data_IF_290248501306
#
_entry.id   IF_290248501306
#
_cell.length_a   1.000
_cell.length_b   1.000
_cell.length_c   1.000
_cell.angle_alpha   90.00
_cell.angle_beta   90.00
_cell.angle_gamma   90.00
#
_symmetry.space_group_name_H-M   'P 1'
#
loop_
_entity.id
_entity.type
_entity.pdbx_description
1 polymer ?
#
# COMPACT_ATOMS: atom_id res chain seq x y z
N UNK A 1 -30.51 15.71 32.95
CA UNK A 1 -30.17 15.00 33.54
C UNK A 1 -28.72 15.78 33.38
N UNK A 2 -27.72 15.59 34.71
CA UNK A 2 -26.28 16.09 34.99
C UNK A 2 -25.44 14.94 34.30
N UNK A 3 -24.87 15.19 33.48
CA UNK A 3 -23.58 14.59 32.91
C UNK A 3 -22.69 14.01 34.44
N UNK A 4 -22.48 12.48 34.30
CA UNK A 4 -21.66 12.04 35.37
C UNK A 4 -20.18 12.47 35.29
N UNK A 5 -19.48 12.83 36.04
CA UNK A 5 -18.00 13.55 36.30
C UNK A 5 -17.08 12.09 35.74
N UNK A 6 -16.49 13.07 34.62
CA UNK A 6 -15.68 11.90 33.90
C UNK A 6 -14.70 10.89 34.88
N UNK A 7 -13.90 11.43 36.33
CA UNK A 7 -13.14 10.65 36.98
C UNK A 7 -14.04 9.31 37.23
N UNK A 8 -15.53 9.64 37.77
CA UNK A 8 -16.21 8.53 37.98
C UNK A 8 -16.74 8.17 37.09
N UNK A 9 -16.34 7.86 35.94
CA UNK A 9 -16.69 7.20 34.70
C UNK A 9 -15.64 6.35 34.58
N UNK A 10 -14.31 6.98 34.41
CA UNK A 10 -13.45 5.76 34.24
C UNK A 10 -13.31 5.29 35.62
N UNK A 11 -13.90 5.75 36.61
CA UNK A 11 -13.54 4.50 38.15
C UNK A 11 -11.69 4.88 38.70
N UNK A 12 -11.53 6.55 38.28
CA UNK A 12 -10.10 6.80 39.18
C UNK A 12 -10.49 8.19 39.42
N UNK A 13 -9.66 8.37 41.13
CA UNK A 13 -9.24 9.10 41.53
C UNK A 13 -9.29 10.99 40.88
N UNK A 14 -9.16 12.27 41.01
CA UNK A 14 -9.27 13.53 40.19
C UNK A 14 -7.62 13.57 40.48
N UNK A 15 -6.91 13.06 41.29
CA UNK A 15 -5.15 13.43 40.92
C UNK A 15 -4.56 12.14 40.13
N UNK A 16 -5.51 11.25 39.72
CA UNK A 16 -4.68 9.97 39.08
C UNK A 16 -3.72 10.80 37.86
N UNK A 17 -2.62 9.94 37.84
CA UNK A 17 -1.95 9.96 36.24
C UNK A 17 -2.38 9.55 35.18
N UNK A 18 -1.51 9.99 34.09
CA UNK A 18 -1.84 10.16 32.79
C UNK A 18 -2.07 8.21 32.30
N UNK A 19 -0.60 7.62 33.09
CA UNK A 19 -0.73 6.06 33.21
C UNK A 19 -2.05 5.67 33.79
N UNK A 20 -2.37 5.75 35.03
CA UNK A 20 -3.78 5.27 35.85
C UNK A 20 -4.74 5.31 34.73
N UNK A 21 -5.38 6.71 34.32
CA UNK A 21 -6.17 6.99 33.46
C UNK A 21 -6.07 6.29 32.16
N UNK A 22 -4.80 5.88 31.63
CA UNK A 22 -4.90 5.22 30.60
C UNK A 22 -5.47 3.90 30.64
N UNK A 23 -4.61 3.39 31.92
CA UNK A 23 -5.16 1.70 32.52
C UNK A 23 -6.43 1.25 32.75
N UNK A 24 -7.26 2.35 33.46
CA UNK A 24 -8.11 2.38 33.61
C UNK A 24 -9.06 1.94 32.30
N UNK A 25 -9.34 3.59 32.12
CA UNK A 25 -9.53 3.32 30.22
C UNK A 25 -9.32 1.88 29.25
N UNK A 26 -8.61 1.20 29.06
CA UNK A 26 -8.02 0.30 28.77
C UNK A 26 -8.84 -1.38 29.27
N UNK A 27 -9.43 -0.79 31.06
CA UNK A 27 -9.86 -2.41 31.28
C UNK A 27 -11.14 -1.70 31.51
N UNK A 28 -11.53 -0.75 31.24
CA UNK A 28 -13.19 -0.50 30.70
C UNK A 28 -13.93 -0.73 29.12
N UNK A 29 -12.69 -0.33 28.25
CA UNK A 29 -12.99 -0.30 27.35
C UNK A 29 -12.99 -1.94 26.71
N UNK A 30 -12.65 -2.78 27.02
CA UNK A 30 -12.28 -4.36 27.05
C UNK A 30 -13.42 -4.86 27.51
N UNK A 31 -14.41 -4.10 28.67
CA UNK A 31 -15.43 -4.56 29.21
C UNK A 31 -16.14 -4.35 28.92
N UNK A 32 -16.92 -3.29 27.89
CA UNK A 32 -18.21 -2.84 27.28
C UNK A 32 -17.76 -2.29 26.11
N UNK A 33 -16.79 -3.64 25.69
CA UNK A 33 -16.79 -2.99 24.05
C UNK A 33 -18.03 -3.52 23.43
N UNK A 34 -18.73 -3.24 22.01
CA UNK A 34 -19.99 -3.72 21.72
C UNK A 34 -19.52 -4.94 21.05
N UNK A 35 -18.61 -5.63 20.78
CA UNK A 35 -18.91 -6.84 19.90
C UNK A 35 -18.39 -8.01 20.91
N UNK A 36 -18.43 -7.80 22.32
CA UNK A 36 -18.48 -8.87 23.29
C UNK A 36 -19.82 -8.97 23.72
N UNK A 37 -20.25 -10.15 24.26
CA UNK A 37 -21.32 -10.67 25.00
C UNK A 37 -20.99 -9.65 26.07
N UNK A 38 -22.68 -9.24 26.28
CA UNK A 38 -22.91 -7.98 27.29
C UNK A 38 -22.02 -6.82 27.75
N UNK A 39 -21.24 -6.20 26.19
CA UNK A 39 -20.98 -4.94 25.51
C UNK A 39 -22.07 -4.24 26.29
N UNK A 40 -22.39 -2.73 26.03
CA UNK A 40 -22.54 -1.56 26.34
C UNK A 40 -22.21 -0.47 25.75
N UNK A 41 -22.75 -0.24 24.59
CA UNK A 41 -22.32 1.18 23.20
C UNK A 41 -22.75 2.25 24.04
N UNK A 42 -23.50 2.50 24.83
CA UNK A 42 -23.58 3.57 25.62
C UNK A 42 -22.87 4.08 26.94
N UNK A 43 -22.61 3.02 27.76
CA UNK A 43 -21.31 2.74 28.33
C UNK A 43 -19.64 3.44 28.02
N UNK A 44 -19.73 2.81 26.35
CA UNK A 44 -18.57 2.59 25.67
C UNK A 44 -17.99 3.91 25.34
N UNK A 45 -19.32 4.99 24.98
CA UNK A 45 -19.38 6.22 24.50
C UNK A 45 -19.01 7.22 25.56
N UNK A 46 -19.36 6.92 26.68
CA UNK A 46 -19.38 7.71 27.96
C UNK A 46 -17.65 7.46 28.54
N UNK A 47 -17.28 6.34 27.99
CA UNK A 47 -16.00 6.05 28.69
C UNK A 47 -14.89 6.64 27.24
N UNK A 48 -15.17 6.62 26.05
CA UNK A 48 -14.45 7.00 25.44
C UNK A 48 -14.09 8.85 25.36
N UNK A 49 -15.62 9.65 25.43
CA UNK A 49 -16.01 10.65 25.95
C UNK A 49 -14.68 11.06 27.20
N UNK A 50 -14.81 10.54 28.23
CA UNK A 50 -14.20 10.53 29.48
C UNK A 50 -12.46 10.52 29.26
N UNK A 51 -12.07 10.01 28.59
CA UNK A 51 -10.85 9.76 28.16
C UNK A 51 -9.98 10.23 27.17
N UNK A 52 -10.79 10.72 26.48
CA UNK A 52 -10.66 11.70 25.34
C UNK A 52 -10.14 13.32 25.85
N UNK A 53 -10.94 13.27 27.42
CA UNK A 53 -10.39 14.83 27.99
C UNK A 53 -9.16 14.82 28.99
N UNK A 54 -9.74 14.12 29.68
CA UNK A 54 -8.28 13.31 30.50
C UNK A 54 -7.49 12.85 30.42
N UNK A 55 -7.78 12.54 29.16
CA UNK A 55 -5.38 12.54 28.37
C UNK A 55 -4.59 13.49 28.32
N UNK A 56 -5.60 14.30 27.64
CA UNK A 56 -4.90 15.62 27.51
C UNK A 56 -5.14 16.87 28.67
N UNK A 57 -3.99 17.45 28.86
CA UNK A 57 -3.12 18.38 29.90
C UNK A 57 -4.02 19.43 29.88
N UNK A 58 -3.99 19.52 28.89
CA UNK A 58 -5.09 21.15 28.56
C UNK A 58 -6.74 20.91 28.47
N UNK A 59 -6.93 20.02 27.96
CA UNK A 59 -8.69 19.85 28.33
C UNK A 59 -8.97 19.12 29.43
N UNK A 60 -8.26 18.45 30.59
CA UNK A 60 -8.02 18.15 31.54
C UNK A 60 -8.05 19.33 32.45
N UNK A 61 -7.02 20.41 32.46
CA UNK A 61 -7.21 21.64 32.98
C UNK A 61 -8.31 22.63 33.09
N UNK A 62 -9.18 22.43 31.80
CA UNK A 62 -9.99 23.16 31.57
C UNK A 62 -11.64 22.45 31.93
N UNK A 63 -11.55 21.39 32.04
CA UNK A 63 -12.14 20.16 32.70
C UNK A 63 -12.36 20.60 34.28
N UNK A 64 -11.21 20.62 34.48
CA UNK A 64 -10.63 20.27 36.24
C UNK A 64 -11.54 21.84 37.09
N UNK A 65 -11.76 22.87 36.03
CA UNK A 65 -11.82 24.29 36.02
C UNK A 65 -13.11 24.74 36.23
N UNK A 66 -14.06 24.39 35.13
CA UNK A 66 -15.20 24.27 34.36
C UNK A 66 -16.15 23.30 34.04
N UNK A 67 -15.88 22.14 34.42
CA UNK A 67 -16.35 21.29 34.50
C UNK A 67 -16.75 20.80 33.00
N UNK A 68 -17.88 20.10 32.44
CA UNK A 68 -18.38 19.70 31.65
C UNK A 68 -18.79 21.26 30.22
N UNK A 69 -18.89 22.34 31.17
CA UNK A 69 -19.07 23.35 30.43
C UNK A 69 -17.95 23.67 30.19
N UNK A 70 -16.57 23.73 30.57
CA UNK A 70 -15.05 24.01 29.74
C UNK A 70 -14.53 22.85 28.62
N UNK A 71 -15.19 22.25 28.55
CA UNK A 71 -14.70 21.30 27.08
C UNK A 71 -16.17 20.97 26.39
N UNK A 72 -17.01 21.13 26.67
CA UNK A 72 -17.98 21.27 25.21
C UNK A 72 -18.21 22.66 25.03
N UNK A 73 -18.19 22.80 23.65
CA UNK A 73 -17.43 23.98 22.66
C UNK A 73 -18.02 25.57 23.20
N UNK A 74 -17.61 25.64 23.74
CA UNK A 74 -17.76 27.30 23.88
C UNK A 74 -17.42 28.22 23.10
N UNK A 75 -18.07 28.27 21.76
CA UNK A 75 -18.01 29.53 20.67
C UNK A 75 -19.26 29.68 20.46
N UNK A 76 -20.09 31.07 20.80
CA UNK A 76 -21.58 31.69 20.48
C UNK A 76 -22.32 31.04 19.12
N UNK A 77 -23.66 30.33 19.41
CA UNK A 77 -24.47 30.45 18.13
C UNK A 77 -25.29 29.22 18.38
N UNK A 78 -25.96 29.02 18.66
CA UNK A 78 -27.46 27.37 19.00
C UNK A 78 -27.34 26.64 18.23
N UNK A 79 -26.36 25.68 18.67
CA UNK A 79 -26.87 24.15 17.85
C UNK A 79 -26.59 23.22 18.85
N UNK A 80 -27.98 23.23 19.40
CA UNK A 80 -28.90 22.23 20.09
C UNK A 80 -29.02 20.97 18.88
N UNK A 81 -27.89 20.08 19.52
CA UNK A 81 -28.00 18.67 18.40
C UNK A 81 -26.55 17.60 18.75
N UNK A 82 -26.99 16.85 19.41
CA UNK A 82 -25.35 16.06 19.39
C UNK A 82 -24.36 15.97 18.13
N UNK A 83 -23.49 16.26 18.90
CA UNK A 83 -22.01 16.42 17.81
C UNK A 83 -22.05 14.58 17.10
N UNK A 84 -22.87 13.69 17.54
CA UNK A 84 -22.28 12.04 16.89
C UNK A 84 -23.54 12.35 15.85
N UNK A 85 -24.69 12.81 15.91
CA UNK A 85 -26.19 12.54 15.18
C UNK A 85 -25.68 12.71 13.50
N UNK A 86 -24.93 13.49 13.04
CA UNK A 86 -24.37 13.50 11.67
C UNK A 86 -23.45 12.76 11.04
N UNK A 87 -22.98 11.70 12.18
CA UNK A 87 -21.99 10.49 11.48
C UNK A 87 -23.17 9.69 11.10
N UNK A 88 -23.83 9.22 11.69
CA UNK A 88 -25.04 7.94 11.21
C UNK A 88 -25.42 7.56 9.38
N UNK A 89 -25.25 8.74 8.77
CA UNK A 89 -25.71 9.15 7.23
C UNK A 89 -24.64 8.25 6.10
N UNK A 90 -23.43 7.49 6.31
CA UNK A 90 -22.46 6.99 5.50
C UNK A 90 -22.85 5.25 5.99
N UNK A 91 -23.85 4.72 4.81
CA UNK A 91 -24.51 3.47 5.06
C UNK A 91 -23.83 2.58 3.74
N UNK A 92 -22.63 2.15 3.92
CA UNK A 92 -22.53 0.73 3.65
C UNK A 92 -21.02 0.58 3.20
N UNK A 93 -20.25 0.10 3.63
CA UNK A 93 -18.54 -0.26 3.69
C UNK A 93 -18.02 -0.61 4.77
N UNK A 94 -17.93 -1.78 4.65
CA UNK A 94 -16.79 -2.17 5.94
C UNK A 94 -14.98 -1.16 6.06
N UNK A 95 -15.51 -0.16 6.64
CA UNK A 95 -14.20 0.02 7.46
C UNK A 95 -14.06 -0.38 8.54
N UNK A 96 -12.71 -1.64 8.26
CA UNK A 96 -12.21 -2.13 9.54
C UNK A 96 -11.01 -0.92 9.82
N UNK A 97 -11.45 -0.63 11.39
CA UNK A 97 -11.04 0.22 11.69
C UNK A 97 -9.81 -0.24 12.99
N UNK A 98 -8.38 -0.11 12.06
CA UNK A 98 -7.40 -0.52 12.50
C UNK A 98 -6.74 0.10 13.88
N UNK A 99 -7.17 -0.46 15.21
CA UNK A 99 -6.66 0.31 16.63
C UNK A 99 -5.37 0.37 16.89
N UNK A 100 -3.97 0.54 15.84
CA UNK A 100 -3.10 1.01 16.32
C UNK A 100 -2.47 2.64 15.65
N UNK A 101 -2.03 2.62 16.61
CA UNK A 101 -0.94 3.99 17.15
C UNK A 101 -1.37 5.18 15.92
N UNK A 102 -2.00 5.97 15.74
CA UNK A 102 -1.78 7.08 14.75
C UNK A 102 -3.25 7.67 13.81
N UNK A 103 -4.40 6.88 13.89
CA UNK A 103 -5.03 7.35 12.72
C UNK A 103 -6.30 8.37 13.17
N UNK A 104 -6.85 8.23 14.64
CA UNK A 104 -7.67 9.36 14.80
C UNK A 104 -7.14 10.80 15.28
N UNK A 105 -6.18 11.29 15.02
CA UNK A 105 -5.15 12.34 15.20
C UNK A 105 -5.37 13.27 14.43
N UNK A 106 -5.34 12.85 13.23
CA UNK A 106 -5.35 13.28 11.61
C UNK A 106 -6.33 13.60 10.98
N UNK A 107 -7.71 12.68 11.72
CA UNK A 107 -8.89 12.87 11.19
C UNK A 107 -9.87 13.83 11.86
N UNK A 108 -9.69 13.72 13.03
CA UNK A 108 -9.74 15.05 13.96
C UNK A 108 -9.71 16.13 13.83
N UNK A 109 -7.95 16.54 13.83
CA UNK A 109 -6.81 17.45 13.11
C UNK A 109 -7.77 18.49 11.82
N UNK A 110 -7.90 17.13 10.94
CA UNK A 110 -8.99 17.59 9.70
C UNK A 110 -10.28 18.12 9.67
N UNK A 111 -10.77 17.67 10.51
CA UNK A 111 -12.22 18.19 11.08
C UNK A 111 -12.63 19.30 11.88
N UNK A 112 -11.68 19.41 13.00
CA UNK A 112 -11.56 20.24 13.74
C UNK A 112 -10.83 21.52 13.95
N UNK A 113 -8.90 21.11 13.55
CA UNK A 113 -8.57 22.11 13.28
C UNK A 113 -8.27 23.36 12.20
N UNK A 114 -9.52 23.26 11.17
CA UNK A 114 -10.01 24.11 10.24
C UNK A 114 -9.89 25.21 10.32
N UNK A 115 -9.75 25.98 11.37
CA UNK A 115 -10.50 27.39 11.87
C UNK A 115 -9.20 28.05 12.40
N UNK A 116 -8.09 27.29 12.47
CA UNK A 116 -6.28 28.44 12.85
C UNK A 116 -6.10 28.24 12.25
N UNK A 117 -6.14 29.71 11.23
CA UNK A 117 -4.79 29.66 9.72
C UNK A 117 -3.43 29.17 10.70
N UNK A 118 -3.00 28.16 9.86
CA UNK A 118 -1.53 27.78 9.93
C UNK A 118 -1.19 27.88 8.63
N UNK A 119 -0.53 28.91 7.47
CA UNK A 119 -0.27 29.21 6.46
C UNK A 119 0.84 28.85 6.34
N UNK A 120 1.28 26.98 6.45
CA UNK A 120 2.11 26.10 6.47
C UNK A 120 2.76 26.54 4.71
N UNK A 121 3.79 27.11 4.73
CA UNK A 121 4.21 26.75 3.46
C UNK A 121 4.45 25.84 3.28
N UNK A 122 3.65 24.78 2.84
CA UNK A 122 3.58 23.62 2.59
C UNK A 122 4.23 23.60 1.44
N UNK A 123 5.84 23.53 1.10
CA UNK A 123 6.88 23.09 -0.45
C UNK A 123 5.98 22.62 -1.48
N UNK A 124 5.44 23.10 -2.44
CA UNK A 124 4.36 22.07 -3.16
C UNK A 124 5.14 20.87 -3.53
N UNK A 125 4.97 19.44 -4.06
CA UNK A 125 5.16 18.26 -4.34
C UNK A 125 5.00 18.41 -5.94
N UNK A 126 5.57 17.88 -6.54
CA UNK A 126 4.92 17.26 -7.68
C UNK A 126 3.78 16.06 -7.57
N UNK A 127 3.78 15.93 -9.08
CA UNK A 127 2.46 14.30 -9.41
C UNK A 127 3.32 13.43 -8.89
N UNK A 128 2.78 12.15 -8.48
CA UNK A 128 3.42 10.84 -8.75
C UNK A 128 2.83 10.22 -9.82
N UNK A 129 3.54 9.34 -10.34
CA UNK A 129 3.66 8.92 -11.84
C UNK A 129 3.80 7.50 -11.50
N UNK A 130 2.50 6.92 -12.23
CA UNK A 130 2.68 5.20 -11.97
C UNK A 130 2.79 4.81 -13.41
N UNK A 131 3.64 3.67 -13.65
CA UNK A 131 4.21 2.87 -14.68
C UNK A 131 3.68 1.60 -14.80
N UNK A 132 4.04 0.79 -15.70
CA UNK A 132 3.94 -1.14 -15.52
C UNK A 132 5.11 -1.64 -16.31
N UNK A 133 5.88 -2.18 -15.63
CA UNK A 133 6.96 -3.23 -16.33
C UNK A 133 6.26 -4.89 -16.37
N UNK A 134 6.82 -5.19 -17.72
CA UNK A 134 6.45 -6.59 -17.80
C UNK A 134 7.95 -7.54 -18.05
N UNK A 135 7.97 -8.55 -16.92
CA UNK A 135 8.88 -9.40 -16.51
C UNK A 135 8.91 -10.42 -17.37
N UNK A 136 10.04 -11.46 -17.79
CA UNK A 136 10.25 -12.78 -17.77
C UNK A 136 9.67 -13.78 -16.69
N UNK A 137 9.74 -14.12 -16.93
CA UNK A 137 9.72 -15.58 -15.35
C UNK A 137 10.81 -15.65 -14.56
N UNK A 138 12.09 -15.42 -15.63
CA UNK A 138 13.25 -15.86 -15.23
C UNK A 138 13.70 -14.52 -14.51
N UNK A 139 13.59 -13.38 -14.96
CA UNK A 139 13.80 -11.94 -14.66
C UNK A 139 13.44 -12.05 -13.06
N UNK A 140 11.85 -12.39 -12.88
CA UNK A 140 11.24 -12.55 -11.84
C UNK A 140 12.10 -12.90 -10.65
N UNK A 141 12.36 -14.45 -11.12
CA UNK A 141 13.09 -15.30 -10.21
C UNK A 141 14.78 -14.80 -9.83
N UNK A 142 14.82 -14.21 -10.44
CA UNK A 142 16.68 -13.68 -10.69
C UNK A 142 16.80 -12.42 -9.94
N UNK A 143 15.99 -11.61 -10.61
CA UNK A 143 16.10 -10.08 -10.61
C UNK A 143 16.82 -9.34 -11.30
N UNK A 144 16.15 -8.49 -11.83
CA UNK A 144 16.86 -7.51 -13.11
C UNK A 144 17.13 -6.11 -13.01
N UNK A 145 17.95 -5.81 -14.11
CA UNK A 145 18.05 -4.25 -13.81
C UNK A 145 17.52 -3.68 -15.21
N UNK A 146 16.56 -3.06 -15.12
CA UNK A 146 15.59 -2.34 -16.46
C UNK A 146 15.49 -1.13 -16.51
N UNK A 147 16.04 -0.50 -17.62
CA UNK A 147 15.80 0.55 -17.80
C UNK A 147 14.40 1.03 -18.35
N UNK A 148 13.61 2.61 -18.16
CA UNK A 148 12.38 2.86 -18.90
C UNK A 148 12.40 4.08 -19.07
N UNK A 149 12.14 4.30 -20.21
CA UNK A 149 11.67 5.43 -20.50
C UNK A 149 10.54 6.70 -20.43
N UNK A 150 10.39 7.46 -19.72
CA UNK A 150 9.08 7.69 -19.80
C UNK A 150 8.85 9.07 -19.82
N UNK A 151 8.01 10.24 -19.87
CA UNK A 151 7.70 11.50 -20.60
C UNK A 151 7.16 11.84 -19.37
N UNK A 152 8.31 12.90 -18.82
CA UNK A 152 8.06 13.41 -17.00
C UNK A 152 8.33 14.90 -17.21
N UNK A 153 7.44 15.56 -16.40
CA UNK A 153 8.04 17.27 -16.14
C UNK A 153 9.04 17.10 -14.88
N UNK A 154 10.40 17.75 -15.86
CA UNK A 154 11.54 18.04 -15.21
C UNK A 154 11.73 19.49 -14.68
N UNK A 155 12.50 19.73 -13.81
CA UNK A 155 13.06 21.09 -13.60
C UNK A 155 13.74 21.62 -14.79
N UNK A 156 13.42 22.83 -15.18
CA UNK A 156 13.92 23.60 -16.47
C UNK A 156 15.67 23.44 -15.79
N UNK A 157 16.49 22.86 -16.80
CA UNK A 157 17.94 23.68 -16.82
C UNK A 157 18.30 24.64 -17.06
N UNK A 158 17.39 25.45 -17.54
CA UNK A 158 17.87 27.18 -17.75
C UNK A 158 17.50 27.84 -16.78
N UNK A 159 16.77 28.06 -15.81
CA UNK A 159 15.78 28.61 -14.92
C UNK A 159 15.96 27.66 -13.84
N UNK A 160 16.46 26.58 -13.39
CA UNK A 160 16.55 25.99 -12.19
C UNK A 160 15.24 26.05 -11.72
N UNK A 161 14.12 25.53 -11.96
CA UNK A 161 12.96 25.92 -11.65
C UNK A 161 12.09 27.15 -11.11
N UNK A 162 13.00 28.11 -11.09
CA UNK A 162 12.47 29.94 -10.98
C UNK A 162 11.52 30.06 -11.86
N UNK A 163 11.37 29.36 -13.69
CA UNK A 163 10.67 30.19 -13.95
C UNK A 163 11.06 32.03 -14.96
N UNK A 164 12.28 32.60 -14.27
CA UNK A 164 12.99 33.45 -14.70
C UNK A 164 13.56 33.02 -15.60
N UNK A 165 13.92 34.36 -16.31
CA UNK A 165 15.01 34.45 -17.65
C UNK A 165 16.45 34.48 -16.75
N UNK A 166 17.62 33.74 -17.01
CA UNK A 166 18.77 33.96 -16.06
C UNK A 166 19.21 35.49 -15.88
N UNK A 167 19.72 35.62 -14.90
CA UNK A 167 19.96 37.47 -14.79
C UNK A 167 18.67 37.94 -14.61
N UNK A 168 17.80 37.76 -14.48
CA UNK A 168 16.36 38.55 -14.28
C UNK A 168 15.64 37.94 -12.76
N UNK A 169 15.17 39.23 -11.66
CA UNK A 169 14.17 38.73 -10.67
C UNK A 169 13.01 38.18 -10.80
N UNK A 170 12.55 38.13 -9.41
CA UNK A 170 11.68 37.61 -9.17
C UNK A 170 10.64 38.76 -8.26
N UNK A 171 9.60 39.53 -8.94
CA UNK A 171 8.45 40.69 -9.02
C UNK A 171 7.95 39.94 -7.85
N UNK A 172 7.16 41.12 -6.90
CA UNK A 172 6.38 40.71 -6.42
C UNK A 172 5.01 41.02 -7.21
N UNK A 173 3.87 39.77 -7.15
CA UNK A 173 2.85 39.63 -8.21
C UNK A 173 1.50 41.02 -7.91
N UNK A 174 1.60 41.67 -9.15
CA UNK A 174 0.69 42.74 -8.88
C UNK A 174 -0.91 42.86 -8.85
N UNK A 175 -1.14 41.53 -9.18
CA UNK A 175 -2.57 41.36 -9.24
C UNK A 175 -3.10 40.73 -7.68
N UNK A 176 -2.50 39.98 -6.95
CA UNK A 176 -2.30 39.43 -5.68
C UNK A 176 -1.75 40.38 -4.74
N UNK A 177 -1.10 41.12 -5.18
CA UNK A 177 0.05 42.00 -4.06
C UNK A 177 1.13 41.11 -2.93
N UNK A 178 1.39 39.96 -3.72
CA UNK A 178 2.35 38.76 -2.42
C UNK A 178 1.52 37.86 -1.98
N UNK A 179 0.03 37.96 -2.04
CA UNK A 179 -1.15 36.75 -1.43
C UNK A 179 -0.94 35.59 -2.12
N UNK A 180 -0.75 35.54 -2.67
CA UNK A 180 -1.13 34.16 -3.93
C UNK A 180 -2.79 33.87 -3.93
N UNK A 181 -3.46 34.30 -3.22
CA UNK A 181 -4.62 34.12 -3.51
C UNK A 181 -5.63 35.39 -4.06
N UNK A 182 -6.74 35.55 -4.20
CA UNK A 182 -7.26 36.89 -4.54
C UNK A 182 -8.81 36.62 -4.22
N UNK A 183 -9.69 37.08 -3.43
CA UNK A 183 -10.97 37.01 -2.73
C UNK A 183 -11.96 37.23 -3.80
N UNK A 184 -12.99 36.25 -4.14
CA UNK A 184 -14.20 36.36 -5.28
C UNK A 184 -15.70 36.90 -4.51
N UNK A 185 -15.98 37.58 -4.83
CA UNK A 185 -17.79 37.36 -4.30
C UNK A 185 -18.66 36.93 -4.99
N UNK A 186 -18.77 35.71 -4.90
CA UNK A 186 -19.60 35.05 -5.37
C UNK A 186 -21.58 35.22 -5.01
N UNK A 187 -22.26 35.59 -6.04
CA UNK A 187 -23.50 35.42 -5.38
C UNK A 187 -24.58 34.43 -4.69
N UNK A 188 -24.85 33.88 -3.90
CA UNK A 188 -25.71 32.64 -4.26
C UNK A 188 -27.18 32.91 -3.48
N UNK A 189 -28.10 31.85 -3.22
CA UNK A 189 -29.06 32.32 -3.12
C UNK A 189 -29.29 32.60 -1.16
N UNK A 190 -28.09 32.14 -0.87
CA UNK A 190 -28.16 32.82 0.52
C UNK A 190 -27.28 33.70 1.30
N UNK A 191 -27.32 34.33 -0.25
CA UNK A 191 -26.34 35.97 0.34
C UNK A 191 -25.22 36.07 -0.64
N UNK A 192 -24.12 36.99 -0.06
CA UNK A 192 -22.68 37.08 -0.87
C UNK A 192 -22.05 36.50 -0.28
N UNK A 193 -21.49 35.43 -0.87
CA UNK A 193 -20.09 34.56 -0.39
C UNK A 193 -18.61 34.72 -0.70
N UNK A 194 -18.41 35.72 0.23
CA UNK A 194 -16.48 35.52 -0.38
C UNK A 194 -15.86 34.14 0.00
N UNK A 195 -15.19 33.50 -1.20
CA UNK A 195 -14.51 32.54 -1.72
C UNK A 195 -13.13 33.30 -2.16
N UNK A 196 -11.71 32.65 -1.00
CA UNK A 196 -10.55 32.64 -1.72
C UNK A 196 -10.35 31.85 -2.57
N UNK A 197 -9.86 32.81 -3.81
CA UNK A 197 -9.60 31.70 -5.36
C UNK A 197 -7.48 31.59 -5.62
N UNK A 198 -6.92 30.67 -5.53
CA UNK A 198 -5.67 30.87 -6.29
C UNK A 198 -5.61 32.41 -7.43
N UNK A 199 -4.54 33.16 -6.83
CA UNK A 199 -4.38 34.13 -8.11
C UNK A 199 -3.88 32.97 -9.43
N UNK A 200 -4.35 33.45 -10.03
CA UNK A 200 -4.78 33.13 -11.81
C UNK A 200 -2.89 33.96 -12.41
N UNK A 201 -2.61 34.89 -11.87
CA UNK A 201 -1.64 35.37 -12.28
C UNK A 201 -0.06 34.92 -11.89
N UNK A 202 -0.61 34.28 -10.91
CA UNK A 202 1.60 34.07 -9.86
C UNK A 202 0.69 32.50 -9.46
N UNK A 203 -0.31 31.88 -10.09
CA UNK A 203 -0.51 30.34 -9.11
C UNK A 203 -0.30 30.41 -8.12
N UNK A 204 -0.80 30.93 -7.26
CA UNK A 204 -0.40 30.68 -5.54
C UNK A 204 0.98 31.36 -4.87
N UNK A 205 2.17 31.55 -5.85
CA UNK A 205 3.56 31.69 -5.99
C UNK A 205 3.11 33.45 -4.57
N UNK A 206 2.50 34.31 -5.40
CA UNK A 206 2.63 35.49 -4.75
C UNK A 206 3.78 36.77 -5.53
N UNK A 207 4.47 35.48 -6.38
CA UNK A 207 5.75 36.41 -6.86
C UNK A 207 5.33 36.04 -8.63
N UNK A 208 5.77 36.75 -9.63
CA UNK A 208 6.24 36.55 -10.82
C UNK A 208 7.51 36.66 -11.58
N UNK A 209 7.94 36.31 -12.80
CA UNK A 209 9.31 36.87 -13.06
C UNK A 209 9.27 38.16 -13.50
N UNK A 210 10.28 38.78 -13.83
CA UNK A 210 10.13 40.25 -14.56
C UNK A 210 10.85 39.81 -15.68
N UNK A 211 11.71 38.77 -16.16
CA UNK A 211 11.27 38.29 -17.36
C UNK A 211 11.30 36.55 -17.48
N UNK A 212 10.46 36.18 -18.20
CA UNK A 212 9.83 34.70 -18.79
C UNK A 212 10.92 33.95 -18.77
N UNK A 213 11.06 32.93 -18.65
CA UNK A 213 11.96 32.29 -19.31
C UNK A 213 12.19 31.67 -20.40
N UNK A 214 13.04 31.98 -21.41
CA UNK A 214 12.49 31.26 -22.90
C UNK A 214 12.19 29.96 -23.11
N UNK A 215 12.52 28.89 -22.00
CA UNK A 215 12.84 27.92 -22.74
C UNK A 215 11.35 26.97 -22.23
N UNK A 216 10.98 27.41 -20.53
CA UNK A 216 9.54 26.83 -19.77
C UNK A 216 9.07 27.76 -19.82
N UNK A 217 8.96 29.17 -20.60
CA UNK A 217 7.83 30.02 -20.11
C UNK A 217 7.02 30.32 -18.90
N UNK A 218 8.16 30.72 -18.42
CA UNK A 218 7.33 30.85 -16.67
C UNK A 218 7.00 29.56 -15.84
N UNK A 219 7.30 28.60 -16.44
CA UNK A 219 6.69 27.33 -15.91
C UNK A 219 7.49 26.59 -14.65
N UNK A 220 8.38 26.76 -15.14
CA UNK A 220 9.49 26.26 -13.83
C UNK A 220 10.21 25.03 -14.42
N UNK A 221 9.26 24.39 -15.42
CA UNK A 221 9.67 22.77 -15.25
C UNK A 221 9.25 22.62 -17.29
N UNK A 222 9.90 21.49 -17.62
CA UNK A 222 10.14 21.06 -18.85
C UNK A 222 9.58 19.70 -18.72
N UNK A 223 8.93 19.59 -20.21
CA UNK A 223 8.77 18.01 -20.66
C UNK A 223 9.65 17.23 -21.33
N UNK A 224 10.42 16.65 -20.83
CA UNK A 224 11.48 15.74 -21.07
C UNK A 224 11.54 14.06 -21.00
N UNK A 225 12.00 13.36 -22.39
CA UNK A 225 12.44 12.01 -21.62
C UNK A 225 13.13 11.68 -21.01
N UNK A 226 12.56 11.11 -19.54
CA UNK A 226 13.73 10.26 -18.68
C UNK A 226 13.74 8.95 -18.73
N UNK A 227 15.29 8.75 -19.00
CA UNK A 227 15.80 7.15 -18.72
C UNK A 227 15.62 6.93 -17.21
N UNK A 228 14.84 6.12 -16.58
CA UNK A 228 15.61 5.72 -15.21
C UNK A 228 15.79 4.47 -15.32
N UNK A 229 17.01 4.16 -14.61
CA UNK A 229 17.26 2.73 -14.44
C UNK A 229 16.26 2.02 -12.99
N UNK A 230 15.59 0.72 -13.36
CA UNK A 230 14.87 -0.04 -11.74
C UNK A 230 15.63 -1.07 -11.65
N UNK A 231 16.21 -0.98 -9.82
CA UNK A 231 16.96 -2.69 -9.55
C UNK A 231 15.49 -3.19 -9.06
N UNK A 232 15.10 -4.50 -10.15
CA UNK A 232 14.33 -5.08 -9.63
C UNK A 232 14.75 -6.73 -9.14
N UNK A 233 14.38 -6.69 -7.63
CA UNK A 233 14.69 -7.77 -6.48
C UNK A 233 14.34 -8.86 -7.34
N UNK A 234 15.31 -10.02 -6.79
CA UNK A 234 15.05 -11.16 -7.25
C UNK A 234 13.54 -12.03 -5.99
N UNK A 235 12.80 -12.60 -6.68
CA UNK A 235 12.19 -13.41 -5.79
C UNK A 235 10.46 -12.24 -5.86
N UNK A 236 10.63 -11.24 -6.94
CA UNK A 236 9.35 -10.39 -6.96
C UNK A 236 8.16 -11.25 -7.28
N UNK A 237 7.20 -10.91 -6.50
CA UNK A 237 5.90 -11.74 -6.38
C UNK A 237 4.86 -10.91 -8.36
N UNK A 238 4.48 -11.19 -9.04
CA UNK A 238 3.21 -10.66 -9.85
C UNK A 238 2.30 -9.79 -9.22
N UNK A 239 2.23 -8.38 -9.77
CA UNK A 239 1.60 -7.67 -9.48
C UNK A 239 2.08 -6.89 -8.05
N UNK A 240 3.17 -7.05 -7.62
CA UNK A 240 4.06 -6.19 -6.97
C UNK A 240 4.21 -4.50 -7.33
N UNK A 241 4.09 -3.26 -6.33
CA UNK A 241 5.05 -2.18 -6.50
C UNK A 241 5.89 -1.77 -6.13
N UNK A 242 6.81 -0.77 -6.70
CA UNK A 242 8.16 -1.01 -6.47
C UNK A 242 8.25 0.89 -6.57
N UNK A 243 8.40 1.44 -5.34
CA UNK A 243 8.36 2.97 -5.19
C UNK A 243 9.46 3.17 -5.82
N UNK A 244 9.73 4.40 -6.17
CA UNK A 244 11.27 5.05 -6.39
C UNK A 244 10.94 6.08 -5.74
N UNK A 245 11.22 7.01 -5.21
CA UNK A 245 11.36 8.42 -3.96
C UNK A 245 12.03 9.15 -5.28
N UNK A 246 11.42 10.45 -5.36
CA UNK A 246 11.94 11.72 -6.11
C UNK A 246 12.09 11.44 -7.49
N UNK A 247 11.26 10.32 -7.90
CA UNK A 247 11.32 10.36 -9.58
C UNK A 247 10.13 10.61 -10.45
N UNK A 248 9.35 10.94 -9.75
CA UNK A 248 7.88 11.55 -10.52
C UNK A 248 7.70 12.94 -11.08
N UNK A 249 7.10 13.45 -11.33
CA UNK A 249 7.17 14.85 -11.95
C UNK A 249 7.54 15.86 -11.08
N UNK A 250 8.56 16.86 -11.51
CA UNK A 250 8.45 17.95 -11.20
C UNK A 250 7.17 19.10 -10.76
N UNK A 251 7.81 20.15 -9.69
CA UNK A 251 7.34 21.27 -9.98
C UNK A 251 7.66 21.84 -9.41
N UNK A 252 7.99 23.28 -10.05
CA UNK A 252 8.75 24.53 -10.01
C UNK A 252 8.71 24.92 -8.23
N UNK A 253 10.00 25.18 -7.65
CA UNK A 253 10.48 25.52 -6.26
C UNK A 253 9.45 24.47 -5.55
N UNK A 254 9.39 23.12 -5.68
CA UNK A 254 9.06 22.32 -4.85
C UNK A 254 9.30 20.58 -4.86
N UNK A 255 9.57 20.02 -4.83
CA UNK A 255 9.73 18.32 -4.11
C UNK A 255 9.29 17.47 -5.71
N UNK A 256 10.15 16.68 -6.21
CA UNK A 256 9.45 15.59 -6.92
C UNK A 256 8.64 14.76 -6.40
N UNK A 257 7.62 14.36 -7.11
CA UNK A 257 6.64 13.45 -7.20
C UNK A 257 7.47 11.80 -7.00
N UNK A 258 6.72 10.70 -6.49
CA UNK A 258 7.69 9.66 -6.55
C UNK A 258 6.98 8.56 -8.01
N UNK A 259 7.60 7.80 -8.55
CA UNK A 259 7.41 7.01 -9.50
C UNK A 259 7.23 5.78 -8.62
N UNK A 260 6.23 5.16 -9.41
CA UNK A 260 5.49 3.40 -8.70
C UNK A 260 5.06 2.72 -10.23
N UNK A 261 5.80 1.95 -9.85
CA UNK A 261 6.31 0.64 -10.78
C UNK A 261 5.45 -0.87 -10.50
N UNK A 262 4.46 -1.08 -11.12
CA UNK A 262 3.86 -2.00 -11.19
C UNK A 262 4.56 -2.97 -11.87
N UNK A 263 4.93 -4.41 -11.06
CA UNK A 263 5.14 -5.56 -11.62
C UNK A 263 4.41 -6.36 -12.55
N UNK A 264 4.75 -7.17 -13.60
CA UNK A 264 3.96 -7.97 -14.21
C UNK A 264 4.94 -9.21 -14.63
N UNK A 265 4.44 -10.13 -14.59
CA UNK A 265 5.20 -11.37 -14.69
C UNK A 265 4.39 -12.16 -15.28
N UNK A 266 5.48 -12.56 -16.92
CA UNK A 266 4.38 -13.36 -17.90
C UNK A 266 4.16 -14.64 -17.42
N UNK A 267 3.57 -15.14 -17.51
CA UNK A 267 3.02 -16.70 -17.65
C UNK A 267 4.03 -17.69 -18.43
N UNK A 268 4.71 -18.38 -17.70
CA UNK A 268 5.85 -19.32 -18.41
C UNK A 268 4.99 -20.56 -18.96
N UNK A 269 5.80 -21.20 -19.90
CA UNK A 269 5.31 -22.33 -20.66
C UNK A 269 5.08 -23.60 -19.91
N UNK A 270 6.16 -23.94 -18.61
CA UNK A 270 6.85 -25.37 -17.96
C UNK A 270 6.64 -24.98 -16.59
N UNK A 271 6.63 -23.40 -16.21
CA UNK A 271 6.40 -23.64 -14.60
C UNK A 271 5.20 -22.76 -14.26
N UNK A 272 4.50 -23.31 -13.17
CA UNK A 272 3.72 -22.53 -12.43
C UNK A 272 4.55 -22.34 -10.87
N UNK A 273 3.95 -21.11 -10.47
CA UNK A 273 4.68 -19.93 -9.12
C UNK A 273 3.77 -20.09 -8.47
N UNK A 274 3.87 -20.78 -7.32
CA UNK A 274 3.26 -20.56 -6.02
C UNK A 274 3.93 -20.13 -4.40
N UNK A 275 3.99 -18.74 -4.08
CA UNK A 275 5.12 -17.95 -3.46
C UNK A 275 6.28 -18.21 -3.82
N UNK A 276 6.97 -19.36 -3.20
CA UNK A 276 8.47 -19.25 -3.28
C UNK A 276 8.60 -20.84 -4.05
N UNK A 277 7.55 -21.62 -4.41
CA UNK A 277 7.98 -22.87 -4.74
C UNK A 277 7.33 -22.57 -6.40
N UNK A 278 8.61 -23.60 -7.13
CA UNK A 278 8.13 -23.62 -8.81
C UNK A 278 7.70 -25.32 -8.86
N UNK A 279 6.36 -24.95 -9.59
CA UNK A 279 5.68 -26.10 -9.75
C UNK A 279 6.19 -26.64 -11.20
N UNK A 280 6.34 -27.97 -12.02
CA UNK A 280 6.36 -28.52 -13.19
C UNK A 280 6.08 -29.88 -13.63
N UNK A 281 5.72 -29.53 -14.50
CA UNK A 281 4.76 -31.65 -14.95
C UNK A 281 5.86 -32.24 -15.78
N UNK A 282 6.76 -33.39 -15.45
CA UNK A 282 7.15 -34.09 -16.25
C UNK A 282 6.64 -35.63 -16.71
N UNK A 283 6.72 -35.84 -17.66
CA UNK A 283 5.67 -37.06 -18.31
C UNK A 283 6.92 -37.95 -18.45
N UNK A 284 6.72 -39.65 -18.01
CA UNK A 284 7.44 -40.33 -18.40
C UNK A 284 6.63 -41.89 -18.47
N UNK A 285 7.32 -42.76 -19.21
CA UNK A 285 6.62 -44.00 -20.21
C UNK A 285 6.33 -44.46 -18.42
N UNK A 286 5.23 -45.72 -18.80
CA UNK A 286 4.61 -46.60 -17.75
C UNK A 286 5.96 -48.05 -17.39
N UNK A 287 6.91 -48.34 -18.24
CA UNK A 287 7.80 -48.53 -18.46
C UNK A 287 8.91 -48.48 -17.20
N UNK A 288 9.24 -46.69 -17.39
CA UNK A 288 10.25 -46.27 -17.09
C UNK A 288 9.85 -46.00 -15.37
N UNK A 289 8.69 -45.94 -14.88
CA UNK A 289 7.84 -45.89 -14.20
C UNK A 289 7.59 -46.87 -13.25
N UNK A 290 7.49 -47.65 -14.13
CA UNK A 290 7.77 -49.70 -12.88
C UNK A 290 9.17 -49.84 -12.68
N UNK A 291 10.26 -50.12 -13.65
CA UNK A 291 11.50 -50.02 -13.55
C UNK A 291 12.59 -49.02 -12.96
N UNK A 292 12.32 -48.09 -12.72
CA UNK A 292 12.42 -46.80 -12.24
C UNK A 292 13.59 -46.23 -13.19
N UNK A 293 13.98 -44.86 -13.09
CA UNK A 293 14.77 -44.49 -14.34
C UNK A 293 15.63 -42.99 -13.56
N UNK A 294 16.62 -42.36 -14.64
CA UNK A 294 16.78 -40.99 -14.47
C UNK A 294 16.68 -40.29 -15.22
N UNK A 295 15.96 -39.15 -15.21
CA UNK A 295 15.30 -38.31 -16.59
C UNK A 295 16.30 -36.87 -16.42
N UNK A 296 16.39 -36.26 -17.28
CA UNK A 296 17.06 -34.54 -17.26
C UNK A 296 16.01 -33.69 -17.03
N UNK A 297 15.64 -32.90 -15.92
CA UNK A 297 14.38 -31.72 -15.43
C UNK A 297 15.04 -30.54 -15.66
N UNK A 298 14.22 -30.30 -16.89
CA UNK A 298 14.86 -28.58 -16.50
C UNK A 298 14.41 -27.56 -15.69
N UNK A 299 14.79 -26.79 -14.94
CA UNK A 299 14.63 -26.31 -14.10
C UNK A 299 15.08 -24.52 -14.28
N UNK A 300 14.81 -23.45 -13.40
CA UNK A 300 15.01 -22.18 -13.46
C UNK A 300 16.94 -22.08 -13.79
N UNK A 301 17.30 -23.06 -12.99
CA UNK A 301 18.91 -22.62 -12.90
C UNK A 301 19.62 -23.83 -13.81
N UNK A 302 19.01 -24.06 -14.82
CA UNK A 302 19.26 -25.22 -15.73
C UNK A 302 18.88 -26.47 -15.88
N UNK A 303 18.77 -27.48 -16.17
CA UNK A 303 19.14 -28.76 -16.36
C UNK A 303 19.58 -29.76 -15.30
N UNK A 304 18.65 -30.54 -14.65
CA UNK A 304 19.09 -31.16 -13.40
C UNK A 304 18.66 -32.51 -13.87
N UNK A 305 19.41 -33.59 -13.36
CA UNK A 305 19.42 -35.41 -13.44
C UNK A 305 18.74 -35.69 -12.40
N UNK A 306 17.44 -36.05 -12.21
CA UNK A 306 16.55 -36.63 -11.21
C UNK A 306 16.66 -37.91 -11.42
N UNK A 307 16.47 -38.88 -10.38
CA UNK A 307 16.24 -40.03 -10.07
C UNK A 307 14.87 -40.60 -9.78
N UNK A 308 14.21 -41.53 -10.41
CA UNK A 308 12.96 -41.70 -10.28
C UNK A 308 12.94 -43.19 -9.67
N UNK A 309 12.30 -43.42 -8.47
CA UNK A 309 12.56 -44.88 -7.98
C UNK A 309 11.27 -45.62 -9.04
N UNK A 310 11.72 -46.64 -9.01
CA UNK A 310 11.19 -48.22 -9.73
C UNK A 310 9.67 -48.56 -8.77
N UNK A 311 8.36 -48.21 -9.30
CA UNK A 311 6.81 -48.35 -8.74
C UNK A 311 5.99 -47.13 -8.67
N UNK A 312 7.13 -45.77 -8.92
CA UNK A 312 6.55 -44.30 -8.88
C UNK A 312 5.34 -44.61 -9.68
N UNK A 313 4.17 -44.09 -9.00
CA UNK A 313 2.79 -43.73 -9.55
C UNK A 313 2.47 -42.45 -10.31
N UNK A 314 1.41 -42.29 -11.24
CA UNK A 314 1.18 -40.94 -11.56
C UNK A 314 0.92 -39.75 -10.65
N UNK A 315 1.35 -38.73 -10.66
CA UNK A 315 0.74 -37.88 -9.64
C UNK A 315 1.84 -37.61 -8.41
N UNK A 316 2.87 -38.28 -8.27
CA UNK A 316 3.95 -38.07 -7.50
C UNK A 316 4.71 -36.81 -7.64
N UNK A 317 5.17 -36.30 -6.37
CA UNK A 317 5.84 -34.86 -6.64
C UNK A 317 7.09 -35.15 -5.66
N UNK A 318 8.36 -34.46 -6.55
CA UNK A 318 9.46 -34.94 -6.49
C UNK A 318 10.50 -33.68 -6.39
N UNK A 319 10.55 -33.65 -4.78
CA UNK A 319 11.43 -31.53 -4.19
C UNK A 319 12.83 -31.64 -4.74
N UNK A 320 12.96 -30.77 -5.58
CA UNK A 320 14.07 -30.17 -5.89
C UNK A 320 14.45 -29.18 -4.88
N UNK A 321 15.38 -29.57 -4.19
CA UNK A 321 15.34 -28.16 -2.73
C UNK A 321 16.42 -27.37 -3.61
N UNK A 322 16.83 -26.12 -2.85
CA UNK A 322 17.20 -25.16 -3.68
C UNK A 322 17.21 -24.52 -4.80
N UNK A 323 15.80 -24.86 -5.75
CA UNK A 323 15.36 -24.51 -7.04
C UNK A 323 14.77 -23.92 -7.62
N UNK A 324 13.90 -23.49 -6.32
CA UNK A 324 12.75 -22.70 -6.40
C UNK A 324 13.37 -21.45 -6.39
N UNK A 325 12.25 -20.02 -6.24
CA UNK A 325 11.96 -19.11 -5.64
C UNK A 325 12.88 -18.17 -4.70
N UNK A 326 14.07 -17.12 -4.56
CA UNK A 326 14.60 -16.55 -3.67
C UNK A 326 13.77 -16.01 -2.76
N UNK A 327 13.71 -15.48 -1.51
CA UNK A 327 13.16 -15.12 -0.79
C UNK A 327 13.53 -14.04 -0.63
N UNK A 328 12.66 -12.50 -0.78
CA UNK A 328 13.03 -11.52 -1.42
C UNK A 328 13.97 -10.89 -0.10
N UNK A 329 14.21 -11.05 1.42
CA UNK A 329 14.63 -10.65 2.35
C UNK A 329 16.02 -11.58 2.82
N UNK A 330 15.90 -13.12 2.36
CA UNK A 330 17.12 -13.90 2.96
C UNK A 330 17.45 -14.84 1.17
N UNK A 331 18.52 -15.07 1.36
CA UNK A 331 19.81 -15.79 0.13
C UNK A 331 19.02 -17.00 0.20
N UNK A 332 17.94 -17.61 0.99
CA UNK A 332 17.74 -18.70 0.57
C UNK A 332 16.37 -18.90 -0.13
N UNK A 333 16.22 -20.21 -0.88
CA UNK A 333 15.45 -20.06 -2.00
C UNK A 333 14.36 -21.77 -1.81
N UNK A 334 13.09 -20.95 -2.42
CA UNK A 334 12.28 -21.96 -2.24
C UNK A 334 12.51 -23.47 -2.99
N UNK A 335 11.98 -24.49 -2.64
CA UNK A 335 11.74 -25.61 -3.85
C UNK A 335 11.32 -25.92 -4.58
N UNK A 336 11.96 -26.40 -6.08
CA UNK A 336 10.33 -26.90 -7.44
C UNK A 336 10.14 -28.48 -6.98
N UNK A 337 9.18 -28.39 -7.25
CA UNK A 337 8.19 -29.18 -7.19
C UNK A 337 8.03 -29.96 -8.33
N UNK A 338 8.80 -31.18 -8.83
CA UNK A 338 8.08 -31.94 -10.07
C UNK A 338 7.12 -32.74 -9.88
N UNK A 339 5.71 -32.60 -10.23
CA UNK A 339 5.09 -33.57 -10.89
C UNK A 339 5.24 -34.49 -11.74
N UNK A 340 5.55 -35.90 -11.51
CA UNK A 340 6.07 -36.88 -12.43
C UNK A 340 4.10 -37.58 -13.08
N UNK A 341 4.12 -37.25 -14.18
CA UNK A 341 2.70 -38.05 -15.41
C UNK A 341 3.41 -39.28 -15.51
N UNK A 342 2.33 -40.13 -15.32
CA UNK A 342 2.81 -41.69 -15.96
C UNK A 342 2.08 -41.73 -17.46
N UNK A 343 2.72 -41.55 -18.63
CA UNK A 343 1.77 -42.25 -19.68
C UNK A 343 2.07 -43.27 -20.15
N UNK A 344 0.54 -43.89 -20.28
CA UNK A 344 0.08 -44.91 -21.04
C UNK A 344 0.00 -45.38 -22.65
N UNK A 345 0.62 -45.93 -22.69
CA UNK A 345 0.96 -45.48 -24.45
C UNK A 345 -0.23 -46.34 -25.00
N UNK A 346 -0.83 -45.42 -25.75
CA UNK A 346 -2.02 -45.98 -26.91
C UNK A 346 -2.07 -46.38 -28.11
N UNK A 347 -0.69 -46.27 -28.84
CA UNK A 347 -0.48 -46.86 -30.09
C UNK A 347 1.12 -47.89 -29.76
N UNK A 348 0.23 -49.18 -29.60
CA UNK A 348 0.98 -50.88 -29.10
C UNK A 348 1.09 -51.00 -30.71
N UNK A 349 3.33 -51.42 -31.07
CA UNK A 349 3.28 -52.62 -31.73
C UNK A 349 2.55 -54.20 -31.50
N UNK A 350 2.79 -54.66 -32.92
CA UNK A 350 2.17 -56.12 -32.15
C UNK A 350 3.36 -56.60 -30.92
N UNK A 351 4.73 -56.50 -30.99
CA UNK A 351 5.53 -57.06 -29.86
C UNK A 351 5.10 -56.19 -28.80
N UNK A 352 5.11 -55.23 -28.52
CA UNK A 352 4.65 -54.64 -27.47
C UNK A 352 3.42 -55.03 -26.68
N UNK A 353 2.46 -55.79 -27.77
CA UNK A 353 1.46 -55.96 -27.26
C UNK A 353 1.39 -57.40 -26.04
N UNK A 354 1.94 -58.15 -26.95
CA UNK A 354 2.22 -59.77 -26.72
C UNK A 354 3.64 -59.59 -25.20
N UNK A 355 4.51 -58.60 -25.19
CA UNK A 355 4.93 -58.92 -24.13
C UNK A 355 4.10 -58.53 -23.34
N UNK A 356 3.14 -57.25 -22.71
CA UNK A 356 2.19 -56.55 -21.91
C UNK A 356 1.02 -57.53 -21.53
N UNK A 357 0.62 -58.85 -22.64
CA UNK A 357 -0.26 -59.78 -22.31
C UNK A 357 0.85 -60.53 -21.74
N UNK A 358 1.64 -61.16 -21.98
CA UNK A 358 2.56 -62.05 -21.27
C UNK A 358 2.79 -61.26 -19.51
N UNK A 359 2.82 -60.25 -19.64
CA UNK A 359 3.45 -59.54 -18.22
C UNK A 359 2.07 -59.91 -17.38
N UNK A 360 1.02 -59.80 -17.93
CA UNK A 360 -0.04 -59.65 -17.34
C UNK A 360 -0.62 -61.03 -17.05
N UNK A 361 -0.40 -62.13 -17.79
CA UNK A 361 -0.78 -63.56 -17.03
C UNK A 361 0.87 -63.95 -16.09
N UNK A 362 1.45 -62.98 -15.89
CA UNK A 362 2.96 -63.74 -14.71
C UNK A 362 2.55 -63.15 -13.63
N UNK A 363 1.52 -64.57 -13.06
CA UNK A 363 1.11 -64.56 -11.85
C UNK A 363 2.61 -64.34 -10.78
N UNK A 364 2.30 -62.88 -9.64
CA UNK A 364 2.96 -62.69 -8.54
C UNK A 364 2.96 -64.06 -7.93
N UNK A 365 3.77 -64.78 -7.68
CA UNK A 365 3.91 -65.82 -6.26
C UNK A 365 3.98 -65.32 -5.00
N UNK A 366 2.90 -65.04 -4.59
CA UNK A 366 2.58 -64.57 -3.46
C UNK A 366 3.19 -65.31 -2.52
N UNK A 367 4.78 -64.89 -1.38
CA UNK A 367 4.97 -65.33 -0.39
C UNK A 367 4.49 -65.97 0.66
N UNK A 368 3.33 -66.10 0.72
CA UNK A 368 1.91 -66.74 1.69
C UNK A 368 1.11 -67.73 0.70
N UNK A 369 1.04 -68.76 0.59
CA UNK A 369 -0.15 -69.69 0.38
C UNK A 369 -0.21 -70.59 1.79
#
# INVERSE_FOLDING_TARGET
MSKRDYYEILGVPKTASEDEIKKAFRKLAIKYHPDKQGGDEAKFKEINEAYEVLKDKQKRQRYDQFGHAGVGGASGGGFSGNPFEGFGGFGGQNVHFDFGDGGLGDIFNQFFGGAAGGSGNGRSRGRDVETSVTLSFEDAVFGVEKKISLMLDVECEHCHGDGAEPGFGMKTCPTCKGAGQQTRTMNSLFGQIQQAVVCETCHGKGKVPEKECSVCRGKGTTRQNQDITIKIPAGIDDGATIRLRDRGEAVAGGSRGDLYVHIRVKAHKKFTREGNIILSEEHISMVDAALGTEIDVETVDGVITMKIPAGTQSGTDFKLSGHGVPHLHSESRGPHIVGVIVDTPTKLTKKQKELLEQFKGAKKRGLFS
#
